data_IF_413531805342
#
_entry.id   IF_413531805342
#
_cell.length_a   1.000
_cell.length_b   1.000
_cell.length_c   1.000
_cell.angle_alpha   90.00
_cell.angle_beta   90.00
_cell.angle_gamma   90.00
#
_symmetry.space_group_name_H-M   'P 1'
#
loop_
_entity.id
_entity.type
_entity.pdbx_description
1 polymer ?
#
# COMPACT_ATOMS: atom_id res chain seq x y z
N UNK A 1 -24.89 -15.53 4.14
CA UNK A 1 -24.24 -14.20 4.57
C UNK A 1 -23.13 -13.70 3.61
N UNK A 2 -23.49 -13.11 2.91
CA UNK A 2 -22.40 -13.01 1.93
C UNK A 2 -21.53 -12.01 2.21
N UNK A 3 -19.85 -11.98 2.67
CA UNK A 3 -18.98 -11.09 2.65
C UNK A 3 -18.64 -10.42 1.44
N UNK A 4 -18.99 -9.13 2.00
CA UNK A 4 -17.97 -8.11 0.53
C UNK A 4 -17.59 -7.01 1.19
N UNK A 5 -16.47 -7.04 0.35
CA UNK A 5 -15.53 -6.12 0.79
C UNK A 5 -15.77 -4.76 0.30
N UNK A 6 -16.20 -3.71 1.12
CA UNK A 6 -16.49 -2.49 0.53
C UNK A 6 -15.45 -1.20 0.28
N UNK A 7 -14.80 -1.84 0.89
CA UNK A 7 -13.23 -0.42 1.13
C UNK A 7 -11.68 -1.64 0.60
N UNK A 8 -11.10 -2.19 0.00
CA UNK A 8 -9.86 -2.58 -0.34
C UNK A 8 -8.86 -1.63 -0.11
N UNK A 9 -8.23 -2.06 0.77
CA UNK A 9 -6.64 -1.06 0.50
C UNK A 9 -5.54 -1.98 0.39
N UNK A 10 -4.59 -1.38 -0.84
CA UNK A 10 -3.83 -1.80 -1.33
C UNK A 10 -2.23 -0.93 -1.08
N UNK A 11 -1.19 -0.97 -0.02
CA UNK A 11 -0.54 -0.36 -0.01
C UNK A 11 1.02 -0.89 -1.51
N UNK A 12 1.30 0.24 -1.94
CA UNK A 12 2.13 -0.03 -2.76
C UNK A 12 3.66 1.06 -2.30
N UNK A 13 4.79 0.54 -2.74
CA UNK A 13 5.92 0.99 -2.72
C UNK A 13 6.36 1.09 -4.02
N UNK A 14 6.15 0.77 -5.28
CA UNK A 14 6.59 0.44 -6.38
C UNK A 14 7.53 -0.81 -6.61
N UNK A 15 7.82 -1.88 -5.22
CA UNK A 15 8.45 -2.99 -6.09
C UNK A 15 7.33 -3.75 -6.87
N UNK A 16 8.22 -4.93 -7.10
CA UNK A 16 7.61 -5.99 -7.99
C UNK A 16 6.23 -6.66 -7.22
N UNK A 17 6.52 -7.37 -5.66
CA UNK A 17 5.77 -7.02 -4.61
C UNK A 17 4.68 -6.62 -4.65
N UNK A 18 4.48 -5.25 -4.45
CA UNK A 18 3.41 -4.36 -4.40
C UNK A 18 2.76 -4.26 -5.58
N UNK A 19 3.48 -4.63 -6.71
CA UNK A 19 2.58 -4.47 -8.09
C UNK A 19 1.71 -5.71 -8.50
N UNK A 20 2.63 -6.71 -7.76
CA UNK A 20 1.76 -7.78 -7.81
C UNK A 20 -0.10 -7.92 -6.60
N UNK A 21 0.28 -7.03 -5.84
CA UNK A 21 -0.78 -6.72 -4.94
C UNK A 21 -1.82 -5.87 -5.63
N UNK A 22 -0.94 -4.97 -6.18
CA UNK A 22 -2.30 -3.58 -6.66
C UNK A 22 -3.17 -4.91 -7.64
N UNK A 23 -2.21 -5.72 -8.77
CA UNK A 23 -3.36 -6.07 -9.60
C UNK A 23 -4.46 -7.22 -9.12
N UNK A 24 -3.88 -7.67 -7.94
CA UNK A 24 -4.90 -8.61 -7.04
C UNK A 24 -5.98 -7.89 -6.35
N UNK A 25 -5.54 -6.87 -6.03
CA UNK A 25 -6.77 -6.01 -5.69
C UNK A 25 -7.23 -4.97 -6.56
N UNK A 26 -7.29 -4.73 -7.60
CA UNK A 26 -8.07 -4.60 -8.99
C UNK A 26 -8.90 -5.80 -9.39
N UNK A 27 -8.29 -7.18 -9.37
CA UNK A 27 -9.23 -7.79 -9.74
C UNK A 27 -9.94 -7.89 -8.81
N UNK A 28 -9.87 -8.22 -7.17
CA UNK A 28 -11.13 -8.26 -6.26
C UNK A 28 -12.10 -7.15 -6.03
N UNK A 29 -11.54 -6.09 -6.12
CA UNK A 29 -12.40 -4.15 -6.19
C UNK A 29 -13.11 -4.52 -7.34
N UNK A 30 -12.73 -5.09 -8.91
CA UNK A 30 -13.75 -5.37 -9.82
C UNK A 30 -15.02 -6.72 -9.45
N UNK A 31 -14.26 -7.57 -8.68
CA UNK A 31 -15.17 -8.36 -8.27
C UNK A 31 -16.65 -8.05 -7.24
N UNK A 32 -15.85 -7.32 -6.22
CA UNK A 32 -16.79 -6.93 -5.18
C UNK A 32 -17.44 -5.70 -5.60
N UNK A 33 -16.76 -5.19 -6.42
CA UNK A 33 -17.58 -3.58 -7.01
C UNK A 33 -17.10 -2.82 -5.47
N UNK A 34 -15.79 -3.04 -4.98
CA UNK A 34 -15.03 -2.61 -4.40
C UNK A 34 -14.77 -0.51 -4.27
N UNK A 35 -14.79 -0.06 -3.29
CA UNK A 35 -13.43 1.05 -3.52
C UNK A 35 -12.18 0.60 -2.90
N UNK A 36 -11.55 1.23 -4.47
CA UNK A 36 -10.32 0.75 -4.08
C UNK A 36 -9.32 2.09 -3.51
N UNK A 37 -8.68 1.88 -2.09
CA UNK A 37 -8.11 2.95 -1.63
C UNK A 37 -6.52 2.26 -1.89
N UNK A 38 -6.07 2.94 -2.43
CA UNK A 38 -4.01 2.98 -2.92
C UNK A 38 -3.09 3.75 -2.15
N UNK A 39 -2.36 3.49 -1.30
CA UNK A 39 -1.76 3.97 -0.25
C UNK A 39 -0.29 3.46 -0.39
N UNK A 40 0.40 4.99 -0.01
CA UNK A 40 2.23 4.89 -0.44
C UNK A 40 2.50 5.88 0.95
N UNK A 41 3.51 4.94 1.91
CA UNK A 41 3.82 5.22 3.08
C UNK A 41 5.69 5.99 3.25
N UNK A 42 6.01 7.20 2.71
CA UNK A 42 6.92 7.50 2.64
C UNK A 42 7.53 7.17 4.26
N UNK A 43 8.26 6.77 4.11
CA UNK A 43 9.26 6.21 5.42
C UNK A 43 10.65 7.09 6.02
N UNK A 44 10.29 7.67 6.62
CA UNK A 44 10.95 9.09 7.15
C UNK A 44 12.15 8.43 7.14
N UNK A 45 12.87 7.37 8.27
CA UNK A 45 13.64 7.07 8.45
C UNK A 45 14.58 7.18 7.18
N UNK A 46 14.09 7.37 5.71
CA UNK A 46 14.99 7.63 4.83
C UNK A 46 15.77 8.45 4.36
N UNK A 47 15.21 9.33 4.86
CA UNK A 47 16.24 10.89 5.25
C UNK A 47 16.61 11.42 6.33
N UNK A 48 15.90 10.56 7.64
CA UNK A 48 16.27 11.40 9.03
C UNK A 48 17.93 11.23 9.51
N UNK A 49 18.78 10.31 8.95
CA UNK A 49 19.94 10.75 9.63
C UNK A 49 21.07 11.53 8.69
N UNK A 50 20.49 11.98 7.68
CA UNK A 50 21.34 12.93 6.40
C UNK A 50 20.65 14.46 6.61
N UNK A 51 20.95 15.08 7.89
CA UNK A 51 20.91 16.21 8.05
C UNK A 51 20.91 17.65 6.45
N UNK A 52 22.20 17.16 6.52
CA UNK A 52 22.40 18.02 5.32
C UNK A 52 22.01 17.79 3.52
N UNK A 53 21.47 16.75 3.80
CA UNK A 53 20.72 16.32 2.67
C UNK A 53 19.39 16.54 3.05
N UNK A 54 18.68 16.36 4.14
CA UNK A 54 17.24 16.35 4.11
C UNK A 54 16.48 17.06 2.96
N UNK A 55 16.42 18.27 2.70
CA UNK A 55 15.92 18.52 1.89
C UNK A 55 15.62 18.20 0.81
N UNK A 56 16.55 18.23 -0.06
CA UNK A 56 16.51 17.10 -0.97
C UNK A 56 15.91 15.84 -1.49
N UNK A 57 16.16 15.23 -0.15
CA UNK A 57 15.89 14.08 0.32
C UNK A 57 14.09 14.17 0.21
N UNK A 58 13.73 15.05 1.18
CA UNK A 58 11.90 14.95 1.55
C UNK A 58 11.54 15.09 -0.19
N UNK A 59 11.76 16.24 -0.51
CA UNK A 59 11.39 16.42 -2.07
C UNK A 59 11.53 15.18 -3.00
N UNK A 60 12.82 14.64 -3.14
CA UNK A 60 12.63 13.11 -3.91
C UNK A 60 11.72 11.94 -3.41
N UNK A 61 11.14 12.02 -2.33
CA UNK A 61 10.42 11.32 -1.76
C UNK A 61 9.15 11.29 -2.24
N UNK A 62 8.82 12.48 -1.53
CA UNK A 62 7.48 13.18 -2.67
C UNK A 62 7.02 12.89 -3.58
N UNK A 63 8.34 13.78 -4.61
CA UNK A 63 7.79 13.44 -6.41
C UNK A 63 7.67 11.93 -6.25
N UNK A 64 8.72 11.15 -6.06
CA UNK A 64 8.80 9.45 -6.22
C UNK A 64 6.83 9.03 -5.67
N UNK A 65 6.83 9.25 -4.48
CA UNK A 65 5.14 8.90 -3.91
C UNK A 65 3.95 9.06 -5.01
N UNK A 66 4.14 10.35 -5.22
CA UNK A 66 3.26 11.24 -6.09
C UNK A 66 3.55 10.11 -7.24
N UNK A 67 4.96 9.60 -7.86
CA UNK A 67 4.55 9.05 -9.00
C UNK A 67 4.00 7.34 -9.10
N UNK A 68 4.83 6.68 -7.86
CA UNK A 68 3.95 5.54 -7.49
C UNK A 68 2.62 5.39 -7.33
N UNK A 69 2.21 6.16 -7.06
CA UNK A 69 0.56 6.40 -6.96
C UNK A 69 -0.49 7.22 -7.96
N UNK A 70 0.36 7.70 -8.84
CA UNK A 70 -0.63 8.28 -10.33
C UNK A 70 -0.33 6.53 -11.22
N UNK A 71 0.80 6.31 -11.29
CA UNK A 71 0.76 5.37 -11.92
C UNK A 71 -0.20 3.94 -11.18
N UNK A 72 0.04 3.72 -10.59
CA UNK A 72 -0.62 2.86 -9.39
C UNK A 72 -2.86 2.96 -9.72
N UNK A 73 -2.74 4.40 -9.62
CA UNK A 73 -4.51 4.85 -9.82
C UNK A 73 -4.52 4.34 -11.19
N UNK A 74 -3.84 4.85 -12.21
CA UNK A 74 -3.86 5.19 -13.73
C UNK A 74 -4.12 3.65 -14.18
N UNK A 75 -3.50 2.58 -13.60
CA UNK A 75 -3.62 1.18 -13.80
C UNK A 75 -4.77 0.78 -13.66
N UNK A 76 -5.30 0.97 -12.22
CA UNK A 76 -7.02 0.74 -11.97
C UNK A 76 -7.47 1.26 -13.21
N UNK A 77 -7.57 2.91 -13.38
CA UNK A 77 -8.52 3.25 -14.15
C UNK A 77 -8.73 2.38 -15.47
N UNK A 78 -7.79 2.42 -15.69
CA UNK A 78 -7.41 1.47 -17.23
C UNK A 78 -8.00 -0.07 -16.93
N UNK A 79 -8.47 -0.53 -15.76
CA UNK A 79 -8.98 -1.89 -15.34
C UNK A 79 -10.46 -1.53 -15.24
N UNK A 80 -10.36 -0.37 -15.64
CA UNK A 80 -12.14 -0.08 -15.64
C UNK A 80 -12.74 0.14 -13.96
N UNK A 81 -11.71 0.25 -13.47
CA UNK A 81 -12.24 0.75 -11.92
C UNK A 81 -12.54 2.28 -11.92
N UNK A 82 -13.94 2.91 -11.10
CA UNK A 82 -14.10 3.99 -10.97
C UNK A 82 -14.03 4.98 -9.62
N UNK A 83 -13.68 3.98 -8.38
CA UNK A 83 -14.07 4.53 -7.28
C UNK A 83 -12.54 4.43 -7.02
N UNK A 84 -11.57 4.79 -7.25
CA UNK A 84 -9.95 4.54 -6.51
C UNK A 84 -9.62 5.87 -6.05
N UNK A 85 -9.44 5.86 -4.61
CA UNK A 85 -8.34 7.13 -4.31
C UNK A 85 -7.02 6.82 -4.03
N UNK A 86 -6.23 7.79 -3.37
CA UNK A 86 -4.96 7.45 -3.35
C UNK A 86 -4.56 8.45 -2.10
N UNK A 87 -3.72 7.98 -1.24
CA UNK A 87 -3.71 8.19 -0.08
C UNK A 87 -1.80 8.17 0.25
N UNK A 88 -1.33 9.48 0.63
CA UNK A 88 0.09 9.73 0.07
C UNK A 88 0.10 10.11 2.26
N UNK A 89 1.36 8.95 2.91
CA UNK A 89 1.30 9.72 4.39
C UNK A 89 3.04 9.36 4.63
N UNK A 90 3.27 10.07 5.40
CA UNK A 90 4.83 9.93 6.22
C UNK A 90 4.35 9.23 7.42
N UNK A 91 5.74 8.00 7.70
CA UNK A 91 5.69 7.57 9.27
C UNK A 91 6.53 6.34 8.57
N UNK A 92 6.32 5.21 9.48
CA UNK A 92 6.60 4.10 9.30
C UNK A 92 5.93 2.98 8.94
N UNK A 93 5.90 2.54 7.63
CA UNK A 93 4.98 1.56 6.94
C UNK A 93 4.47 0.66 7.93
N UNK A 94 5.36 0.14 8.86
CA UNK A 94 5.03 -1.08 9.93
C UNK A 94 4.19 -0.80 10.80
N UNK A 95 3.78 0.78 10.98
CA UNK A 95 2.41 0.89 11.68
C UNK A 95 1.16 1.43 11.21
N UNK A 96 2.11 2.36 10.32
CA UNK A 96 1.12 3.54 9.39
C UNK A 96 -0.10 2.76 9.22
N UNK A 97 0.15 1.48 8.12
CA UNK A 97 -1.14 0.65 6.96
C UNK A 97 -2.19 0.11 8.09
N UNK A 98 -1.75 0.03 9.45
CA UNK A 98 -3.14 -0.99 9.71
C UNK A 98 -3.11 -0.12 10.89
N UNK A 99 -3.09 0.85 11.79
CA UNK A 99 -2.66 1.17 12.66
C UNK A 99 -3.23 2.56 12.43
N UNK A 100 -3.15 3.39 11.07
CA UNK A 100 -3.20 4.97 10.72
C UNK A 100 -4.41 5.03 9.33
N UNK A 101 -3.72 3.88 8.17
CA UNK A 101 -4.39 4.13 7.00
C UNK A 101 -6.02 3.15 6.92
N UNK A 102 -5.86 2.25 7.46
CA UNK A 102 -6.83 1.18 7.25
C UNK A 102 -8.24 2.14 8.10
N UNK A 103 -8.14 2.14 9.27
CA UNK A 103 -9.02 2.60 10.11
C UNK A 103 -9.51 4.03 9.02
N UNK A 104 -8.72 5.12 8.26
CA UNK A 104 -9.30 6.25 8.24
C UNK A 104 -9.88 5.62 7.00
N UNK A 105 -9.79 5.13 5.90
CA UNK A 105 -10.30 4.77 5.06
C UNK A 105 -11.40 3.80 5.05
N UNK A 106 -11.68 3.08 6.55
CA UNK A 106 -12.63 2.49 6.42
C UNK A 106 -12.14 1.02 6.20
N UNK A 107 -11.23 0.64 5.69
CA UNK A 107 -10.76 -0.57 4.91
C UNK A 107 -11.09 -1.88 5.27
N UNK A 108 -12.15 -3.11 4.98
CA UNK A 108 -11.98 -4.47 5.41
C UNK A 108 -11.75 -5.52 4.34
N UNK A 109 -10.36 -5.09 3.59
CA UNK A 109 -10.02 -6.22 3.36
C UNK A 109 -8.34 -5.10 3.19
N UNK A 110 -7.25 -5.57 3.39
CA UNK A 110 -6.28 -5.09 3.01
C UNK A 110 -5.15 -6.37 2.19
N UNK A 111 -5.16 -6.12 1.26
CA UNK A 111 -3.70 -7.03 0.03
C UNK A 111 -2.67 -6.12 -0.21
N UNK A 112 -1.54 -6.48 0.06
CA UNK A 112 0.02 -6.35 0.04
C UNK A 112 0.57 -7.46 -0.20
N UNK A 113 2.03 -7.04 -0.82
CA UNK A 113 2.89 -7.66 -1.29
C UNK A 113 3.52 -8.31 0.17
N UNK A 114 3.94 -9.68 -0.43
CA UNK A 114 4.55 -10.47 1.14
C UNK A 114 5.78 -10.05 1.51
N UNK A 115 6.37 -8.75 0.72
CA UNK A 115 8.36 -8.59 0.47
C UNK A 115 7.79 -7.21 -0.51
N UNK A 116 8.68 -6.21 0.49
CA UNK A 116 8.89 -4.53 -0.41
C UNK A 116 10.43 -4.92 -1.16
N UNK A 117 10.46 -3.62 -0.97
CA UNK A 117 12.04 -3.38 -1.97
C UNK A 117 12.90 -3.78 -1.36
N UNK A 118 14.23 -4.63 -1.50
CA UNK A 118 15.32 -5.22 -0.91
C UNK A 118 14.96 -6.80 -0.46
N UNK A 119 13.97 -7.16 -0.85
CA UNK A 119 13.91 -8.26 -0.04
C UNK A 119 13.49 -9.23 -1.39
N UNK A 120 14.63 -10.24 -0.97
CA UNK A 120 14.61 -11.82 -2.09
C UNK A 120 13.97 -12.25 -1.59
N UNK A 121 13.92 -12.61 -0.45
CA UNK A 121 13.40 -14.01 0.61
C UNK A 121 12.20 -14.29 -0.04
N UNK A 122 11.86 -15.50 -0.80
CA UNK A 122 10.46 -15.96 -1.40
C UNK A 122 9.83 -16.55 -0.08
N UNK A 123 10.51 -17.01 0.79
CA UNK A 123 10.24 -17.80 2.14
C UNK A 123 9.59 -17.13 3.03
N UNK A 124 9.84 -15.93 3.26
CA UNK A 124 9.70 -15.04 4.79
C UNK A 124 8.36 -13.50 4.11
N UNK A 125 7.71 -13.50 5.24
CA UNK A 125 6.86 -12.36 4.87
C UNK A 125 7.59 -11.30 5.65
N UNK A 126 7.67 -10.39 4.18
CA UNK A 126 8.57 -9.30 5.04
C UNK A 126 7.84 -8.76 6.50
N UNK A 127 9.17 -7.45 7.26
CA UNK A 127 8.51 -6.93 8.39
C UNK A 127 7.28 -5.77 8.27
N UNK A 128 6.90 -5.14 7.05
CA UNK A 128 5.72 -4.63 6.81
C UNK A 128 4.87 -5.51 6.64
N UNK A 129 4.43 -6.47 6.26
CA UNK A 129 3.63 -7.46 5.65
C UNK A 129 3.47 -8.27 7.15
N UNK A 130 4.30 -8.45 8.08
CA UNK A 130 4.09 -8.88 9.20
C UNK A 130 3.55 -8.32 10.20
N UNK A 131 4.46 -7.35 10.44
CA UNK A 131 3.04 -5.79 11.27
C UNK A 131 2.07 -5.81 11.19
N UNK A 132 1.59 -5.50 9.97
CA UNK A 132 0.34 -5.14 9.25
C UNK A 132 -0.53 -6.45 9.48
N UNK A 133 -0.36 -7.25 9.37
CA UNK A 133 -0.92 -8.65 9.96
C UNK A 133 -1.32 -8.71 11.35
N UNK A 134 -0.06 -8.17 12.13
CA UNK A 134 -0.63 -8.46 13.93
C UNK A 134 -1.70 -7.28 14.34
N UNK A 135 -1.59 -6.12 13.77
CA UNK A 135 -1.57 -4.88 14.20
C UNK A 135 -3.47 -4.77 13.53
N UNK A 136 -3.61 -5.28 12.43
CA UNK A 136 -5.21 -5.26 11.71
C UNK A 136 -5.93 -5.72 12.52
N UNK A 137 -7.01 -5.10 12.35
CA UNK A 137 -8.84 -5.43 12.52
C UNK A 137 -9.29 -5.67 11.31
N UNK A 138 -9.12 -6.34 10.30
CA UNK A 138 -9.72 -6.36 8.84
C UNK A 138 -8.93 -7.33 8.79
N UNK A 139 -9.76 -7.99 7.63
CA UNK A 139 -9.17 -8.94 6.67
C UNK A 139 -8.14 -8.42 6.20
N UNK A 140 -7.26 -9.72 6.00
CA UNK A 140 -5.42 -9.52 4.91
C UNK A 140 -5.46 -10.89 4.24
N UNK A 141 -5.05 -10.15 2.64
CA UNK A 141 -4.66 -10.97 1.75
C UNK A 141 -2.81 -10.72 1.71
N UNK A 142 -2.16 -11.70 1.63
CA UNK A 142 -0.93 -11.86 1.40
C UNK A 142 -0.44 -12.01 0.03
N UNK A 143 -0.47 -11.29 -0.97
CA UNK A 143 0.21 -11.92 -2.42
C UNK A 143 1.41 -12.09 -2.39
N UNK A 144 1.77 -13.62 -2.56
CA UNK A 144 3.07 -14.07 -3.07
C UNK A 144 4.06 -13.60 -4.73
#
# INVERSE_FOLDING_TARGET
MSTNYKTILVPVDGSDASLKALDRAIELAKFYSSKLAIAHVIDVRSYSLAIAYREPLEEYAEDNATKILAQAAQKAQDAGLTDVVTIKKEGSPRSAIAKKIAPEVQADLIVMGATGYGMIEKMFVGSVSESTVRHSTCDIMIVR
#
